data_IF_756511254906
#
_entry.id   IF_756511254906
#
_cell.length_a   1.000
_cell.length_b   1.000
_cell.length_c   1.000
_cell.angle_alpha   90.00
_cell.angle_beta   90.00
_cell.angle_gamma   90.00
#
_symmetry.space_group_name_H-M   'P 1'
#
loop_
_entity.id
_entity.type
_entity.pdbx_description
1 polymer ?
#
# COMPACT_ATOMS: atom_id res chain seq x y z
N UNK A 1 -20.29 17.19 22.40
CA UNK A 1 -21.39 16.14 22.91
C UNK A 1 -21.31 14.85 21.55
N UNK A 2 -21.27 15.43 20.45
CA UNK A 2 -21.12 14.19 19.34
C UNK A 2 -19.81 13.74 18.80
N UNK A 3 -18.58 14.01 19.71
CA UNK A 3 -17.56 13.57 19.21
C UNK A 3 -17.44 12.01 20.14
N UNK A 4 -17.87 12.67 21.55
CA UNK A 4 -17.68 11.45 22.63
C UNK A 4 -18.40 10.04 21.83
N UNK A 5 -19.64 10.68 21.74
CA UNK A 5 -20.54 9.29 21.07
C UNK A 5 -20.00 8.49 19.79
N UNK A 6 -19.55 9.38 18.81
CA UNK A 6 -18.50 8.83 17.84
C UNK A 6 -17.73 7.57 17.92
N UNK A 7 -17.02 7.98 18.72
CA UNK A 7 -15.45 7.48 19.93
C UNK A 7 -16.05 6.47 20.62
N UNK A 8 -17.05 6.50 21.09
CA UNK A 8 -17.80 5.15 21.92
C UNK A 8 -17.96 3.89 20.75
N UNK A 9 -18.69 4.44 19.39
CA UNK A 9 -19.74 3.65 18.48
C UNK A 9 -18.63 2.57 17.97
N UNK A 10 -17.19 3.41 17.59
CA UNK A 10 -16.20 3.19 16.91
C UNK A 10 -15.32 1.96 17.46
N UNK A 11 -15.21 2.30 19.13
CA UNK A 11 -14.09 1.21 20.06
C UNK A 11 -14.23 -0.42 19.11
N UNK A 12 -12.86 -0.69 19.22
CA UNK A 12 -13.48 -2.13 18.61
C UNK A 12 -13.71 -2.66 17.06
N UNK A 13 -14.25 -1.69 16.22
CA UNK A 13 -14.34 -1.51 14.80
C UNK A 13 -13.00 -1.64 14.12
N UNK A 14 -12.77 -2.42 13.28
CA UNK A 14 -11.21 -2.93 12.84
C UNK A 14 -12.21 -2.55 11.06
N UNK A 15 -10.86 -2.13 10.25
CA UNK A 15 -11.01 -1.66 8.62
C UNK A 15 -9.97 -1.95 8.41
N UNK A 16 -9.90 -2.72 7.24
CA UNK A 16 -9.07 -3.46 5.98
C UNK A 16 -8.79 -1.78 5.13
N UNK A 17 -7.35 -1.55 4.84
CA UNK A 17 -7.17 -0.76 4.18
C UNK A 17 -5.65 -0.74 3.25
N UNK A 18 -5.38 -0.94 2.49
CA UNK A 18 -4.67 -1.31 1.52
C UNK A 18 -3.33 -0.42 1.97
N UNK A 19 -3.63 0.76 2.58
CA UNK A 19 -2.31 1.67 2.72
C UNK A 19 -2.49 2.07 3.72
N UNK A 20 -2.01 2.83 4.87
CA UNK A 20 -1.69 3.53 5.57
C UNK A 20 -0.97 4.67 5.83
N UNK A 21 -0.59 5.35 6.13
CA UNK A 21 0.50 6.78 6.37
C UNK A 21 1.02 6.37 7.91
N UNK A 22 0.64 6.24 8.98
CA UNK A 22 0.84 5.05 9.93
C UNK A 22 2.13 4.10 9.59
N UNK A 23 1.83 3.29 8.30
CA UNK A 23 3.23 2.31 8.24
C UNK A 23 4.47 2.47 8.43
N UNK A 24 4.78 1.48 8.98
CA UNK A 24 6.31 1.49 9.20
C UNK A 24 7.49 0.82 8.09
N UNK A 25 6.71 0.39 6.81
CA UNK A 25 7.11 0.10 6.01
C UNK A 25 8.29 0.98 5.09
N UNK A 26 9.49 0.09 4.73
CA UNK A 26 10.66 0.91 4.51
C UNK A 26 10.25 2.04 3.25
N UNK A 27 10.56 3.00 3.18
CA UNK A 27 10.11 3.93 1.71
C UNK A 27 9.16 5.23 2.47
N UNK A 28 8.02 4.41 3.10
CA UNK A 28 6.54 5.02 3.42
C UNK A 28 6.88 6.44 3.75
N UNK A 29 7.25 7.09 4.66
CA UNK A 29 7.61 8.08 5.32
C UNK A 29 8.17 9.33 4.09
N UNK A 30 9.35 8.58 3.29
CA UNK A 30 9.57 9.41 2.39
C UNK A 30 8.75 9.32 0.94
N UNK A 31 7.83 8.27 0.79
CA UNK A 31 6.98 8.62 0.13
C UNK A 31 5.76 10.18 0.25
N UNK A 32 5.69 9.98 1.49
CA UNK A 32 4.80 11.07 2.34
C UNK A 32 5.33 12.20 2.26
N UNK A 33 6.33 12.01 2.18
CA UNK A 33 7.14 13.54 2.52
C UNK A 33 7.48 14.30 0.69
N UNK A 34 7.51 13.43 -0.17
CA UNK A 34 7.52 13.56 -1.80
C UNK A 34 6.13 13.86 -2.16
N UNK A 35 5.45 13.66 -1.71
CA UNK A 35 3.89 13.51 -1.93
C UNK A 35 3.84 14.81 -2.15
N UNK A 36 3.65 14.99 -0.41
CA UNK A 36 3.32 16.55 0.21
C UNK A 36 3.99 17.67 -0.48
N UNK A 37 5.51 17.51 -0.53
CA UNK A 37 6.52 18.44 -1.36
C UNK A 37 5.28 18.91 -2.74
N UNK A 38 5.33 17.79 -3.48
CA UNK A 38 5.40 17.83 -4.51
C UNK A 38 3.24 18.12 -4.62
N UNK A 39 2.38 17.93 -4.36
CA UNK A 39 0.78 18.37 -4.89
C UNK A 39 0.30 19.12 -3.60
N UNK A 40 1.28 19.54 -2.16
CA UNK A 40 0.24 20.59 -1.22
C UNK A 40 -0.32 19.72 -0.40
N UNK A 41 -0.92 18.36 -0.18
CA UNK A 41 -1.30 17.92 0.30
C UNK A 41 -1.06 16.52 1.14
N UNK A 42 -1.80 15.84 1.44
CA UNK A 42 -1.84 14.42 2.44
C UNK A 42 -2.21 13.07 1.53
N UNK A 43 -0.99 11.92 0.82
CA UNK A 43 -1.34 10.99 -0.15
C UNK A 43 -2.14 10.35 0.81
N UNK A 44 -3.45 10.07 -0.02
CA UNK A 44 -4.36 8.62 -0.06
C UNK A 44 -3.95 7.60 -0.24
N UNK A 45 -4.61 6.34 0.65
CA UNK A 45 -4.35 4.79 -0.17
C UNK A 45 -4.40 4.79 -1.48
N UNK A 46 -5.35 5.70 -2.31
CA UNK A 46 -5.57 4.99 -3.95
C UNK A 46 -3.74 5.69 -4.49
N UNK A 47 -3.56 6.62 -3.74
CA UNK A 47 -2.38 7.20 -4.37
C UNK A 47 -1.05 6.60 -4.14
N UNK A 48 -0.58 5.76 -2.91
CA UNK A 48 0.07 4.84 -2.37
C UNK A 48 0.09 3.35 -3.91
N UNK A 49 -0.91 3.14 -3.56
CA UNK A 49 -1.11 2.08 -4.35
C UNK A 49 -1.06 2.13 -5.71
N UNK A 50 -1.41 2.95 -6.26
CA UNK A 50 -0.98 3.85 -7.39
C UNK A 50 0.61 3.79 -7.74
N UNK A 51 1.58 4.20 -6.56
CA UNK A 51 2.95 4.41 -6.85
C UNK A 51 3.17 2.97 -7.42
N UNK A 52 2.96 2.01 -5.91
CA UNK A 52 3.13 0.87 -6.15
C UNK A 52 3.32 -0.05 -7.08
N UNK A 53 1.77 0.35 -7.81
CA UNK A 53 1.46 -0.12 -8.88
C UNK A 53 2.49 -0.06 -10.68
N UNK A 54 2.82 1.17 -10.29
CA UNK A 54 3.75 1.84 -11.20
C UNK A 54 4.68 1.18 -10.84
N UNK A 55 5.85 0.62 -9.96
CA UNK A 55 6.89 0.26 -9.46
C UNK A 55 7.16 -0.87 -9.58
N UNK A 56 5.96 -1.43 -9.37
CA UNK A 56 5.78 -3.05 -9.77
C UNK A 56 6.27 -3.40 -11.64
N UNK A 57 5.35 -2.77 -12.37
CA UNK A 57 5.20 -2.32 -13.99
C UNK A 57 6.93 -2.70 -14.35
N UNK A 58 7.47 -1.40 -13.90
CA UNK A 58 8.75 -0.74 -13.94
C UNK A 58 9.56 -2.00 -13.70
N UNK A 59 9.56 -2.69 -12.64
CA UNK A 59 10.55 -3.12 -12.39
C UNK A 59 10.80 -5.09 -13.28
N UNK A 60 9.37 -4.99 -13.35
CA UNK A 60 8.55 -6.15 -14.90
C UNK A 60 9.41 -6.25 -16.49
N UNK A 61 8.77 -4.57 -16.55
CA UNK A 61 9.51 -4.38 -17.84
C UNK A 61 11.03 -4.48 -17.80
N UNK A 62 12.05 -3.75 -16.73
CA UNK A 62 13.42 -4.08 -16.61
C UNK A 62 13.70 -5.43 -16.85
N UNK A 63 12.92 -6.37 -16.26
CA UNK A 63 13.80 -7.81 -16.13
C UNK A 63 13.23 -8.30 -17.55
N UNK A 64 12.26 -8.18 -17.84
CA UNK A 64 11.60 -8.76 -19.64
C UNK A 64 12.57 -8.21 -20.28
N UNK A 65 13.09 -6.88 -20.25
CA UNK A 65 14.43 -6.52 -21.18
C UNK A 65 13.64 -6.28 -22.44
N UNK A 66 12.44 -6.26 -22.78
CA UNK A 66 11.45 -5.90 -23.92
C UNK A 66 10.45 -4.95 -23.92
N UNK A 67 9.69 -4.67 -25.11
CA UNK A 67 8.48 -3.45 -24.97
C UNK A 67 7.54 -4.76 -25.32
N UNK A 68 7.60 -5.96 -25.60
CA UNK A 68 6.65 -7.14 -26.04
C UNK A 68 5.51 -7.09 -24.72
N UNK A 69 4.32 -6.61 -24.80
CA UNK A 69 3.75 -6.69 -23.63
C UNK A 69 3.70 -8.89 -22.94
N UNK A 70 3.57 -9.96 -24.00
CA UNK A 70 3.84 -10.96 -23.43
C UNK A 70 4.90 -10.98 -22.91
N UNK A 71 6.50 -10.53 -22.93
CA UNK A 71 7.10 -10.92 -22.07
C UNK A 71 7.38 -10.04 -20.78
N UNK A 72 6.57 -8.69 -21.25
CA UNK A 72 6.34 -8.28 -19.79
C UNK A 72 5.59 -8.37 -18.64
N UNK A 73 4.22 -9.23 -18.99
CA UNK A 73 3.68 -10.32 -18.38
C UNK A 73 3.94 -11.05 -17.66
N UNK A 74 4.94 -11.71 -18.66
CA UNK A 74 5.54 -13.31 -17.93
C UNK A 74 6.42 -12.93 -16.49
N UNK A 75 7.33 -11.34 -17.09
CA UNK A 75 8.11 -11.10 -15.80
C UNK A 75 7.32 -10.73 -14.65
N UNK A 76 6.21 -10.20 -14.53
CA UNK A 76 5.39 -9.51 -13.76
C UNK A 76 4.82 -10.61 -13.10
N UNK A 77 4.34 -12.20 -13.61
CA UNK A 77 4.06 -12.78 -13.43
C UNK A 77 5.09 -13.82 -12.11
N UNK A 78 6.31 -12.86 -13.00
CA UNK A 78 7.55 -13.90 -11.64
C UNK A 78 7.88 -12.59 -10.76
N UNK A 79 6.99 -11.74 -10.58
CA UNK A 79 7.45 -10.56 -9.13
C UNK A 79 7.75 -11.67 -7.97
N UNK A 80 8.48 -11.61 -7.09
CA UNK A 80 8.14 -12.01 -5.80
C UNK A 80 9.23 -11.34 -5.00
N UNK A 81 8.77 -11.08 -3.43
CA UNK A 81 9.25 -10.26 -2.73
C UNK A 81 10.23 -9.03 -2.88
N UNK A 82 9.54 -8.74 -4.10
CA UNK A 82 9.67 -6.81 -4.58
C UNK A 82 9.29 -6.14 -3.07
N UNK A 83 10.66 -5.18 -3.07
CA UNK A 83 9.95 -4.71 -1.60
C UNK A 83 9.44 -3.39 -2.15
N UNK A 84 8.08 -2.81 -1.52
CA UNK A 84 7.63 -1.61 -1.54
C UNK A 84 7.21 -1.34 -0.63
N UNK A 85 6.09 0.08 -0.58
CA UNK A 85 5.52 1.09 0.58
C UNK A 85 4.60 0.47 1.08
N UNK A 86 3.68 -0.35 0.36
CA UNK A 86 3.01 -2.10 1.10
C UNK A 86 3.31 -3.17 1.66
N UNK A 87 4.57 -3.03 1.96
CA UNK A 87 5.75 -3.83 2.38
C UNK A 87 6.61 -5.20 0.85
N UNK A 88 6.82 -6.07 0.86
CA UNK A 88 7.01 -7.18 0.37
C UNK A 88 5.69 -7.68 -0.70
N UNK A 89 6.06 -7.53 -1.80
CA UNK A 89 5.33 -7.51 -3.11
C UNK A 89 5.26 -8.81 -4.12
N UNK A 90 4.51 -10.00 -3.85
CA UNK A 90 4.25 -10.97 -5.38
C UNK A 90 3.10 -10.87 -6.12
N UNK A 91 2.72 -11.70 -7.08
CA UNK A 91 2.00 -12.36 -7.48
C UNK A 91 1.52 -13.30 -6.98
N UNK A 92 0.24 -14.17 -6.70
CA UNK A 92 0.19 -15.93 -7.12
C UNK A 92 -0.24 -15.99 -7.85
N UNK A 93 -0.19 -17.43 -8.18
CA UNK A 93 -0.67 -18.01 -9.72
C UNK A 93 -1.73 -18.17 -10.58
N UNK A 94 -2.85 -16.91 -9.65
CA UNK A 94 -4.21 -16.04 -10.46
C UNK A 94 -3.76 -14.89 -10.83
N UNK A 95 -2.66 -14.21 -10.71
CA UNK A 95 -2.53 -13.02 -10.55
C UNK A 95 -2.90 -12.15 -9.64
N UNK A 96 -3.41 -12.49 -8.26
CA UNK A 96 -3.70 -11.69 -7.59
C UNK A 96 -2.25 -11.16 -6.84
N UNK A 97 -2.84 -9.62 -6.49
CA UNK A 97 -1.84 -9.41 -5.13
C UNK A 97 -1.26 -9.76 -3.71
N UNK A 98 0.07 -9.81 -3.86
CA UNK A 98 0.57 -10.44 -2.36
C UNK A 98 1.32 -9.48 -1.60
N UNK A 99 0.36 -9.10 -0.41
CA UNK A 99 1.45 -7.94 0.11
C UNK A 99 0.53 -7.92 1.69
N UNK A 100 1.24 -7.29 2.92
CA UNK A 100 1.03 -7.51 3.80
C UNK A 100 -0.07 -6.19 3.87
N UNK A 101 -1.67 -6.73 4.30
CA UNK A 101 -2.33 -6.20 4.70
C UNK A 101 -2.52 -5.30 5.85
N UNK A 102 -2.79 -4.00 5.60
CA UNK A 102 -3.10 -3.21 7.16
C UNK A 102 -4.54 -3.47 7.78
N UNK A 103 -4.53 -3.94 8.50
CA UNK A 103 -5.61 -3.54 9.21
C UNK A 103 -5.71 -2.91 10.66
N UNK A 104 -6.27 -1.63 10.64
CA UNK A 104 -6.74 -0.67 11.95
C UNK A 104 -7.90 -0.76 12.35
N UNK A 105 -7.55 -0.73 13.75
CA UNK A 105 -7.99 -1.00 15.02
C UNK A 105 -8.54 0.16 15.72
N UNK A 106 -9.99 0.84 16.28
CA UNK A 106 -9.65 2.18 16.94
C UNK A 106 -9.69 1.62 18.36
N UNK A 107 -8.58 2.40 18.81
CA UNK A 107 -8.18 2.00 19.97
C UNK A 107 -8.20 3.38 20.94
N UNK A 108 -8.63 3.76 22.10
CA UNK A 108 -8.44 4.98 22.61
C UNK A 108 -9.00 6.35 21.41
N UNK A 109 -9.61 5.63 21.15
CA UNK A 109 -10.30 7.10 19.99
C UNK A 109 -9.44 7.32 18.98
N UNK A 110 -8.39 6.25 18.57
CA UNK A 110 -7.48 6.67 17.39
C UNK A 110 -7.76 5.72 17.18
N UNK A 111 -7.40 5.70 15.48
CA UNK A 111 -6.52 4.33 14.54
C UNK A 111 -5.19 3.80 14.86
N UNK A 112 -5.13 2.60 15.52
CA UNK A 112 -3.68 2.14 15.49
C UNK A 112 -3.68 0.83 14.53
N UNK A 113 -2.98 0.53 14.32
CA UNK A 113 -2.54 -0.86 13.34
C UNK A 113 -2.92 -1.98 14.48
N UNK A 114 -3.30 -2.78 13.95
CA UNK A 114 -3.63 -4.17 14.75
C UNK A 114 -3.08 -5.29 14.53
N UNK A 115 -2.31 -5.42 15.31
CA UNK A 115 -0.72 -6.18 15.10
C UNK A 115 -1.51 -7.85 15.46
#
# INVERSE_FOLDING_TARGET
>A
MKSKRQAMVLKGQSVFIGWSSISDAPGNQTFIANYRAKYGIEPEPWAAQSYVTLHVLANAIKAAQSADSTAIRDALAETKDFPTILGDFSFNPDGDALYDQIVLVVKDGAFQVLE
#
